data_IF_748890685113
#
_entry.id   IF_748890685113
#
_cell.length_a   1.000
_cell.length_b   1.000
_cell.length_c   1.000
_cell.angle_alpha   90.00
_cell.angle_beta   90.00
_cell.angle_gamma   90.00
#
_symmetry.space_group_name_H-M   'P 1'
#
loop_
_entity.id
_entity.type
_entity.pdbx_description
1 polymer ?
#
# COMPACT_ATOMS: atom_id res chain seq x y z
N UNK A 1 -62.94 -15.97 22.96
CA UNK A 1 -62.31 -15.16 24.12
C UNK A 1 -60.37 -16.01 24.14
N UNK A 2 -59.78 -15.21 23.57
CA UNK A 2 -58.61 -15.00 24.51
C UNK A 2 -58.03 -16.74 24.07
N UNK A 3 -56.80 -16.38 23.51
CA UNK A 3 -55.21 -16.01 24.06
C UNK A 3 -54.57 -16.06 22.59
N UNK A 4 -53.91 -14.73 22.56
CA UNK A 4 -52.83 -14.59 21.71
C UNK A 4 -51.28 -15.35 21.92
N UNK A 5 -50.67 -15.90 21.21
CA UNK A 5 -49.16 -16.48 21.41
C UNK A 5 -48.68 -15.37 20.55
N UNK A 6 -47.76 -14.37 20.70
CA UNK A 6 -47.17 -14.16 19.89
C UNK A 6 -45.75 -14.78 19.86
N UNK A 7 -45.72 -15.27 19.31
CA UNK A 7 -43.76 -15.92 19.10
C UNK A 7 -42.30 -14.86 18.64
N UNK A 8 -42.02 -14.09 19.76
CA UNK A 8 -41.04 -13.02 19.42
C UNK A 8 -40.28 -14.44 18.71
N UNK A 9 -39.90 -14.65 17.38
CA UNK A 9 -38.72 -15.20 17.03
C UNK A 9 -37.40 -13.96 17.31
N UNK A 10 -36.75 -14.18 18.70
CA UNK A 10 -35.49 -13.53 18.71
C UNK A 10 -35.02 -13.50 17.49
N UNK A 11 -34.35 -12.51 16.70
CA UNK A 11 -33.49 -12.38 15.75
C UNK A 11 -32.12 -12.25 16.58
N UNK A 12 -31.77 -13.79 16.49
CA UNK A 12 -30.04 -13.58 16.61
C UNK A 12 -29.29 -13.25 15.75
N UNK A 13 -29.29 -12.13 16.00
CA UNK A 13 -27.64 -11.18 15.24
C UNK A 13 -26.86 -11.68 16.14
N UNK A 14 -26.85 -12.93 15.43
CA UNK A 14 -24.84 -13.47 14.90
C UNK A 14 -24.11 -12.16 14.56
N UNK A 15 -23.83 -11.19 15.56
CA UNK A 15 -23.19 -10.18 15.20
C UNK A 15 -21.67 -11.78 14.86
N UNK A 16 -20.91 -11.44 13.51
CA UNK A 16 -20.19 -11.85 13.58
C UNK A 16 -19.21 -10.60 13.96
N UNK A 17 -18.82 -10.65 15.13
CA UNK A 17 -17.60 -10.01 15.77
C UNK A 17 -16.33 -10.42 14.79
N UNK A 18 -16.51 -9.87 13.72
CA UNK A 18 -14.97 -10.35 12.60
C UNK A 18 -13.89 -9.59 14.07
N UNK A 19 -13.37 -10.50 14.84
CA UNK A 19 -12.18 -10.50 15.21
C UNK A 19 -11.25 -9.40 15.24
N UNK A 20 -11.49 -8.19 15.53
CA UNK A 20 -10.82 -6.87 14.98
C UNK A 20 -9.48 -7.74 14.37
N UNK A 21 -9.17 -7.14 13.57
CA UNK A 21 -7.82 -7.25 12.70
C UNK A 21 -6.72 -6.58 13.69
N UNK A 22 -6.04 -7.06 14.13
CA UNK A 22 -5.51 -6.56 15.64
C UNK A 22 -4.18 -5.11 15.65
N UNK A 23 -4.32 -4.45 14.06
CA UNK A 23 -3.93 -3.41 13.54
C UNK A 23 -4.32 -2.70 12.38
N UNK A 24 -5.12 -1.74 12.53
CA UNK A 24 -5.41 -1.29 10.88
C UNK A 24 -4.71 0.33 10.76
N UNK A 25 -3.54 0.72 10.05
CA UNK A 25 -3.24 1.76 9.95
C UNK A 25 -3.41 2.52 8.81
N UNK A 26 -4.72 2.09 8.21
CA UNK A 26 -5.01 2.98 6.89
C UNK A 26 -6.57 3.59 6.92
N UNK A 27 -7.17 4.89 7.10
CA UNK A 27 -8.51 4.93 6.55
C UNK A 27 -8.79 5.28 5.14
N UNK A 28 -9.30 4.61 4.51
CA UNK A 28 -9.82 4.86 3.16
C UNK A 28 -10.82 5.21 2.81
N UNK A 29 -11.15 6.62 1.95
CA UNK A 29 -12.53 7.43 1.83
C UNK A 29 -12.30 7.38 0.41
N UNK A 30 -12.87 6.33 -0.77
CA UNK A 30 -12.99 6.73 -1.60
C UNK A 30 -11.26 6.29 -2.33
N UNK A 31 -11.08 7.17 -3.07
CA UNK A 31 -9.77 7.43 -3.48
C UNK A 31 -8.22 7.96 -2.58
N UNK A 32 -9.01 8.86 -1.43
CA UNK A 32 -8.11 9.04 -0.50
C UNK A 32 -8.24 7.87 0.32
N UNK A 33 -6.42 7.98 0.94
CA UNK A 33 -5.80 6.82 1.88
C UNK A 33 -5.52 7.97 2.78
N UNK A 34 -5.43 7.85 3.97
CA UNK A 34 -5.27 8.72 5.51
C UNK A 34 -4.70 7.05 6.46
N UNK A 35 -3.18 7.38 6.31
CA UNK A 35 -2.84 6.48 7.50
C UNK A 35 -2.43 7.36 8.88
N UNK A 36 -2.47 6.38 9.65
CA UNK A 36 -3.48 6.61 11.20
C UNK A 36 -1.85 6.36 12.35
N UNK A 37 -0.47 5.33 11.91
CA UNK A 37 0.13 5.50 12.50
C UNK A 37 1.27 6.93 12.29
N UNK A 38 2.49 6.47 13.28
CA UNK A 38 3.42 7.32 13.33
C UNK A 38 4.06 7.80 12.22
N UNK A 39 3.93 7.50 10.47
CA UNK A 39 4.10 8.28 9.69
C UNK A 39 2.98 8.38 9.09
N UNK A 40 2.03 9.54 9.86
CA UNK A 40 0.67 9.68 9.41
C UNK A 40 0.85 11.14 8.10
N UNK A 41 -0.07 10.65 7.10
CA UNK A 41 -0.17 11.46 5.94
C UNK A 41 -1.67 11.20 5.37
N UNK A 42 -2.10 11.97 4.47
CA UNK A 42 -3.55 12.08 3.35
C UNK A 42 -2.46 11.97 2.13
N UNK A 43 -2.68 10.94 1.27
CA UNK A 43 -2.63 10.54 0.10
C UNK A 43 -3.62 10.73 -0.99
N UNK A 44 -3.79 11.29 -1.85
CA UNK A 44 -4.86 11.49 -2.84
C UNK A 44 -4.74 10.63 -4.34
N UNK A 45 -5.07 9.80 -4.45
CA UNK A 45 -5.00 9.24 -5.87
C UNK A 45 -5.70 9.29 -6.96
N UNK A 46 -5.80 10.74 -7.87
CA UNK A 46 -6.25 11.12 -9.15
C UNK A 46 -7.29 10.20 -9.65
N UNK A 47 -8.27 10.26 -10.37
CA UNK A 47 -8.90 9.46 -11.12
C UNK A 47 -8.27 9.31 -12.53
N UNK A 48 -8.06 8.44 -12.62
CA UNK A 48 -8.79 7.62 -12.98
C UNK A 48 -8.57 5.77 -12.44
N UNK A 49 -7.93 5.72 -11.15
CA UNK A 49 -7.56 4.81 -10.88
C UNK A 49 -8.57 4.20 -9.74
N UNK A 50 -9.04 2.70 -10.09
CA UNK A 50 -10.24 2.14 -9.50
C UNK A 50 -8.77 1.00 -8.22
N UNK A 51 -10.19 1.64 -7.22
CA UNK A 51 -9.44 1.09 -5.91
C UNK A 51 -9.86 -0.95 -5.71
N UNK A 52 -8.45 -1.18 -5.60
CA UNK A 52 -8.55 -3.07 -5.41
C UNK A 52 -8.80 -3.61 -4.53
N UNK A 53 -8.66 -2.54 -2.93
CA UNK A 53 -9.19 -2.55 -1.94
C UNK A 53 -8.18 -2.71 -0.95
N UNK A 54 -8.33 -3.13 0.34
CA UNK A 54 -6.93 -3.53 1.27
C UNK A 54 -6.89 -4.27 2.09
N UNK A 55 -5.38 -4.89 2.40
CA UNK A 55 -5.35 -5.83 3.38
C UNK A 55 -4.25 -5.49 4.48
N UNK A 56 -4.45 -6.60 5.63
CA UNK A 56 -3.49 -6.56 6.79
C UNK A 56 -3.31 -7.87 7.07
N UNK A 57 -1.35 -7.26 7.18
CA UNK A 57 -0.96 -8.70 7.36
C UNK A 57 0.24 -8.13 8.13
N UNK A 58 1.19 -9.57 8.68
CA UNK A 58 2.51 -9.19 9.11
C UNK A 58 3.16 -9.78 8.13
N UNK A 59 4.59 -8.85 8.19
CA UNK A 59 5.74 -9.37 7.23
C UNK A 59 7.02 -9.40 7.48
N UNK A 60 7.99 -10.42 7.33
CA UNK A 60 9.22 -10.37 7.87
C UNK A 60 9.91 -9.57 6.71
N UNK A 61 10.94 -8.49 7.22
CA UNK A 61 11.68 -7.96 6.43
C UNK A 61 13.26 -7.51 6.68
N UNK A 62 13.94 -7.90 6.44
CA UNK A 62 15.48 -8.22 7.15
C UNK A 62 15.89 -8.76 8.60
N UNK A 63 14.66 -9.81 8.88
CA UNK A 63 14.48 -9.91 10.14
C UNK A 63 13.76 -9.34 11.24
N UNK A 64 13.04 -8.59 11.17
CA UNK A 64 12.54 -7.66 11.57
C UNK A 64 10.62 -7.70 10.83
N UNK A 65 9.97 -7.93 11.93
CA UNK A 65 8.72 -8.09 11.63
C UNK A 65 8.12 -6.64 11.83
N UNK A 66 7.15 -6.59 10.79
CA UNK A 66 6.55 -6.15 10.26
C UNK A 66 5.00 -5.52 10.64
N UNK A 67 4.23 -4.96 11.47
CA UNK A 67 2.46 -4.92 10.98
C UNK A 67 2.01 -3.88 9.88
N UNK A 68 1.25 -4.31 8.82
CA UNK A 68 1.51 -3.72 7.05
C UNK A 68 -0.15 -3.24 7.34
N UNK A 69 -0.73 -2.20 7.21
CA UNK A 69 -1.81 -2.11 6.26
C UNK A 69 -1.26 -1.27 5.05
N UNK A 70 -2.06 -2.24 3.75
CA UNK A 70 -1.92 -1.90 2.27
C UNK A 70 -3.13 -1.69 1.56
N UNK A 71 -3.12 -0.78 0.98
CA UNK A 71 -4.00 -0.35 0.30
C UNK A 71 -3.18 -0.25 -1.48
N UNK A 72 -4.21 -0.35 -2.71
CA UNK A 72 -4.08 -0.83 -3.88
C UNK A 72 -4.92 -0.29 -4.68
N UNK A 73 -4.30 0.95 -6.06
CA UNK A 73 -5.73 0.91 -7.19
C UNK A 73 -4.71 0.90 -8.15
N UNK A 74 -5.61 0.47 -9.31
CA UNK A 74 -5.32 -0.17 -10.69
C UNK A 74 -5.61 1.05 -11.92
N UNK A 75 -4.70 1.11 -12.50
CA UNK A 75 -5.49 1.87 -14.05
C UNK A 75 -4.83 0.96 -15.24
N UNK A 76 -5.37 0.43 -16.17
CA UNK A 76 -5.18 -0.40 -16.76
C UNK A 76 -3.62 -1.29 -16.35
N UNK A 77 -2.73 -1.16 -16.98
CA UNK A 77 -1.32 -1.73 -16.33
C UNK A 77 -0.49 -1.27 -15.44
N UNK A 78 -0.73 0.24 -15.11
CA UNK A 78 -0.30 0.90 -14.06
C UNK A 78 -0.84 0.19 -12.35
N UNK A 79 -0.12 0.15 -11.63
CA UNK A 79 -0.83 0.02 -9.95
C UNK A 79 0.07 1.14 -8.84
N UNK A 80 -0.86 1.96 -8.11
CA UNK A 80 -0.26 2.33 -6.82
C UNK A 80 -0.21 1.31 -5.24
N UNK A 81 0.86 1.43 -4.79
CA UNK A 81 0.55 0.26 -3.30
C UNK A 81 0.86 1.24 -2.53
N UNK A 82 0.46 1.24 -1.65
CA UNK A 82 0.09 2.29 -0.26
C UNK A 82 0.65 1.33 0.91
N UNK A 83 1.47 1.03 1.45
CA UNK A 83 2.11 1.07 2.72
C UNK A 83 1.93 1.59 4.11
N UNK A 84 1.32 0.82 4.64
CA UNK A 84 1.41 1.72 5.90
C UNK A 84 1.82 1.06 7.03
N UNK A 85 2.96 1.12 7.63
CA UNK A 85 3.70 -0.18 8.34
C UNK A 85 4.93 0.37 9.53
N UNK A 86 4.25 -0.46 10.68
CA UNK A 86 5.34 -0.13 11.58
C UNK A 86 6.14 -1.48 12.26
N UNK A 87 7.10 -1.01 12.92
CA UNK A 87 8.05 -2.30 13.61
C UNK A 87 7.17 -2.81 14.51
N UNK A 88 7.39 -4.49 14.90
CA UNK A 88 6.46 -5.02 15.84
C UNK A 88 8.14 -4.91 17.13
N UNK A 89 9.38 -4.49 16.55
CA UNK A 89 10.37 -4.57 18.03
C UNK A 89 10.80 -3.26 18.34
N UNK A 90 10.31 -2.56 18.07
CA UNK A 90 10.42 -0.84 17.76
C UNK A 90 11.72 -0.78 18.09
N UNK A 91 12.56 -0.89 17.30
CA UNK A 91 13.81 -0.73 17.40
C UNK A 91 14.51 0.38 16.63
N UNK A 92 13.81 1.49 16.21
CA UNK A 92 13.86 2.60 15.42
C UNK A 92 14.86 2.65 14.35
N UNK A 93 14.84 1.31 13.70
CA UNK A 93 16.17 0.92 12.54
C UNK A 93 15.31 1.81 11.40
N UNK A 94 14.20 2.71 10.72
CA UNK A 94 13.95 2.61 9.67
C UNK A 94 15.17 3.96 9.12
N UNK A 95 15.65 3.91 8.32
CA UNK A 95 16.59 5.23 7.97
C UNK A 95 16.30 4.95 6.44
N UNK A 96 16.05 6.36 5.70
CA UNK A 96 15.99 6.66 4.42
C UNK A 96 16.78 7.45 3.65
N UNK A 97 17.81 8.26 4.69
CA UNK A 97 18.88 9.42 4.37
C UNK A 97 19.83 8.70 3.69
N UNK A 98 20.03 7.49 3.32
CA UNK A 98 21.22 6.73 2.37
C UNK A 98 20.20 6.77 0.53
N UNK A 99 19.12 6.89 0.79
CA UNK A 99 18.34 6.93 -0.78
C UNK A 99 18.72 8.12 -1.42
N UNK A 100 18.32 8.20 -3.02
CA UNK A 100 18.57 9.57 -3.71
C UNK A 100 17.07 10.22 -2.68
N UNK A 101 17.22 11.39 -2.35
CA UNK A 101 15.79 12.35 -2.49
C UNK A 101 15.09 12.90 -3.40
N UNK A 102 13.85 12.44 -3.09
CA UNK A 102 12.85 12.65 -3.98
C UNK A 102 11.91 13.98 -3.47
N UNK A 103 10.77 14.09 -4.05
CA UNK A 103 9.67 14.75 -3.83
C UNK A 103 8.27 14.79 -4.33
N UNK A 104 7.06 14.66 -3.29
CA UNK A 104 5.95 14.29 -3.87
C UNK A 104 5.51 16.18 -3.03
N UNK A 105 4.77 16.96 -3.92
CA UNK A 105 3.89 18.06 -3.56
C UNK A 105 5.09 18.91 -2.14
N UNK A 106 5.76 19.04 -2.59
CA UNK A 106 6.96 19.63 -1.08
C UNK A 106 7.08 18.94 -0.05
N UNK A 107 6.88 17.77 -0.06
CA UNK A 107 7.19 16.17 0.66
C UNK A 107 8.44 15.75 0.55
N UNK A 108 9.66 15.87 1.19
CA UNK A 108 11.14 14.72 1.18
C UNK A 108 10.61 13.26 0.82
N UNK A 109 11.06 12.74 0.02
CA UNK A 109 11.00 10.97 0.12
C UNK A 109 12.39 10.28 0.09
N UNK A 110 12.60 9.61 0.67
CA UNK A 110 13.59 8.53 -0.14
C UNK A 110 13.31 7.57 -1.36
N UNK A 111 13.81 7.59 -2.74
CA UNK A 111 13.60 7.25 -3.47
C UNK A 111 14.25 5.97 -3.94
N UNK A 112 13.80 4.79 -4.57
CA UNK A 112 13.69 3.56 -4.25
C UNK A 112 13.35 2.77 -6.02
N UNK A 113 13.96 2.38 -6.42
CA UNK A 113 13.68 2.17 -7.70
C UNK A 113 13.99 0.47 -7.68
N UNK A 114 13.09 -1.11 -8.09
CA UNK A 114 12.96 -1.85 -7.95
C UNK A 114 12.25 -2.63 -9.38
N UNK A 115 12.95 -3.47 -10.42
CA UNK A 115 12.24 -3.88 -10.88
C UNK A 115 12.08 -5.41 -11.14
N UNK A 116 10.91 -5.91 -11.41
CA UNK A 116 10.75 -7.55 -10.71
C UNK A 116 10.84 -8.39 -12.17
N UNK A 117 12.08 -9.12 -12.75
CA UNK A 117 12.44 -9.67 -13.98
C UNK A 117 11.25 -10.80 -14.00
N UNK A 118 11.36 -11.48 -14.77
CA UNK A 118 10.73 -13.10 -15.24
C UNK A 118 10.31 -13.79 -14.51
N UNK A 119 11.79 -14.01 -13.56
CA UNK A 119 12.38 -15.08 -13.15
C UNK A 119 11.75 -14.77 -11.65
N UNK A 120 11.00 -13.63 -11.42
CA UNK A 120 10.55 -13.26 -10.29
C UNK A 120 8.93 -13.89 -9.73
N UNK A 121 8.33 -14.59 -10.76
CA UNK A 121 7.08 -14.69 -10.62
C UNK A 121 6.71 -16.30 -10.09
N UNK A 122 8.15 -17.04 -9.49
CA UNK A 122 7.69 -18.48 -8.43
C UNK A 122 7.87 -16.97 -7.00
N UNK A 123 8.29 -16.48 -6.73
CA UNK A 123 8.42 -15.49 -5.20
C UNK A 123 7.27 -14.93 -5.02
N UNK A 124 6.54 -14.27 -6.50
CA UNK A 124 5.30 -13.44 -6.64
C UNK A 124 4.42 -14.30 -6.02
N UNK A 125 4.22 -15.91 -6.06
CA UNK A 125 3.64 -16.85 -5.74
C UNK A 125 2.60 -17.21 -4.34
N UNK A 126 4.16 -17.15 -3.50
CA UNK A 126 3.79 -16.90 -1.89
C UNK A 126 3.59 -15.24 -1.63
N UNK A 127 3.80 -14.64 -2.34
CA UNK A 127 3.60 -12.86 -2.03
C UNK A 127 2.11 -12.37 -1.14
N UNK A 128 1.96 -12.09 -0.37
CA UNK A 128 0.31 -12.22 0.19
C UNK A 128 -0.18 -10.81 -0.89
N UNK A 129 0.35 -9.20 -0.49
CA UNK A 129 0.11 -8.58 -1.60
C UNK A 129 0.02 -8.85 -3.28
N UNK A 130 0.81 -10.11 -4.05
CA UNK A 130 1.06 -10.01 -5.21
C UNK A 130 -0.48 -11.01 -5.39
N UNK A 131 -0.90 -11.85 -4.82
CA UNK A 131 -1.79 -12.62 -4.19
C UNK A 131 -3.11 -11.98 -3.99
N UNK A 132 -3.45 -10.97 -3.47
CA UNK A 132 -4.39 -10.50 -2.81
C UNK A 132 -4.38 -9.12 -4.19
N UNK A 133 -3.63 -8.53 -4.63
CA UNK A 133 -3.87 -7.76 -6.27
C UNK A 133 -4.57 -8.67 -7.50
N UNK A 134 -3.68 -9.55 -7.87
CA UNK A 134 -4.79 -10.96 -8.37
C UNK A 134 -5.90 -11.33 -8.36
N UNK A 135 -6.03 -11.07 -7.15
CA UNK A 135 -7.59 -12.10 -6.46
C UNK A 135 -8.53 -10.82 -6.90
N UNK A 136 -7.91 -9.65 -6.40
CA UNK A 136 -8.52 -8.13 -7.33
C UNK A 136 -8.96 -7.74 -8.56
N UNK A 137 -8.31 -8.68 -9.38
CA UNK A 137 -8.20 -9.11 -11.01
C UNK A 137 -6.95 -7.77 -11.59
N UNK A 138 -6.31 -7.77 -10.55
CA UNK A 138 -4.72 -6.75 -11.29
C UNK A 138 -3.99 -7.76 -11.83
N UNK A 139 -3.77 -8.47 -13.23
CA UNK A 139 -2.48 -9.51 -13.87
C UNK A 139 -1.32 -8.42 -14.04
N UNK A 140 -0.56 -9.11 -13.04
CA UNK A 140 0.96 -8.41 -13.04
C UNK A 140 1.95 -9.44 -13.79
N UNK A 141 2.34 -8.08 -15.13
CA UNK A 141 2.58 -8.75 -16.10
C UNK A 141 4.54 -8.66 -15.96
N UNK A 142 5.33 -9.56 -15.62
CA UNK A 142 6.74 -9.45 -15.70
C UNK A 142 7.19 -9.03 -17.28
N UNK A 143 8.25 -8.52 -17.31
CA UNK A 143 8.96 -7.67 -16.09
C UNK A 143 7.97 -6.52 -15.46
N UNK A 144 8.61 -5.99 -14.05
CA UNK A 144 7.93 -5.11 -13.50
C UNK A 144 8.33 -4.01 -12.84
N UNK A 145 8.14 -2.45 -13.17
CA UNK A 145 9.42 -1.49 -12.58
C UNK A 145 8.45 -1.26 -11.16
N UNK A 146 8.64 -1.04 -10.44
CA UNK A 146 8.23 0.04 -9.21
C UNK A 146 9.31 1.17 -8.89
N UNK A 147 8.53 2.21 -9.06
CA UNK A 147 9.02 3.78 -8.16
C UNK A 147 8.55 3.46 -7.27
N UNK A 148 8.97 3.74 -6.08
CA UNK A 148 9.01 3.76 -4.70
C UNK A 148 9.17 5.10 -3.67
N UNK A 149 8.78 5.62 -3.49
CA UNK A 149 8.97 6.80 -2.84
C UNK A 149 8.57 6.85 -0.87
N UNK A 150 10.06 6.34 -0.16
CA UNK A 150 9.79 5.86 1.52
C UNK A 150 10.00 6.94 2.53
N UNK A 151 9.00 7.18 3.46
CA UNK A 151 9.16 7.68 4.55
C UNK A 151 9.11 7.63 5.69
N UNK A 152 10.35 7.30 6.59
CA UNK A 152 10.36 6.50 8.13
C UNK A 152 9.47 7.94 8.77
N UNK A 153 9.04 7.45 10.26
CA UNK A 153 8.88 7.97 11.23
C UNK A 153 9.85 9.13 11.68
N UNK A 154 9.75 9.90 13.13
CA UNK A 154 11.31 10.72 13.65
C UNK A 154 11.77 9.70 14.44
N UNK A 155 10.93 8.59 15.11
CA UNK A 155 11.98 7.68 15.71
C UNK A 155 12.29 6.34 14.86
N UNK A 156 11.84 6.27 13.50
CA UNK A 156 12.41 5.46 12.63
C UNK A 156 11.44 3.86 13.29
N UNK A 157 10.27 3.95 13.90
CA UNK A 157 9.44 2.93 14.20
C UNK A 157 8.54 2.68 13.47
N UNK A 158 7.84 3.53 12.20
CA UNK A 158 6.91 3.21 11.40
C UNK A 158 7.33 3.91 9.96
N UNK A 159 6.73 3.73 8.80
CA UNK A 159 7.06 3.98 7.31
C UNK A 159 5.81 3.87 6.42
N UNK A 160 5.81 4.80 5.64
CA UNK A 160 4.98 5.20 4.51
C UNK A 160 5.55 4.43 3.23
N UNK A 161 5.44 3.44 2.60
CA UNK A 161 5.87 3.06 1.45
C UNK A 161 4.89 3.54 -0.12
N UNK A 162 4.82 4.28 -0.52
CA UNK A 162 4.48 4.95 -1.93
C UNK A 162 5.19 4.15 -3.43
N UNK A 163 4.38 3.11 -3.82
CA UNK A 163 4.82 2.47 -4.78
C UNK A 163 4.15 3.02 -6.15
N UNK A 164 4.53 2.81 -7.40
CA UNK A 164 3.85 3.46 -8.65
C UNK A 164 4.43 2.05 -9.57
N UNK A 165 3.90 1.46 -10.00
CA UNK A 165 4.44 -0.28 -10.67
C UNK A 165 3.71 0.08 -11.90
N UNK A 166 4.29 -0.45 -12.72
CA UNK A 166 4.41 -0.62 -14.80
C UNK A 166 4.94 -1.51 -14.72
N UNK A 167 4.70 -2.35 -15.79
CA UNK A 167 5.23 -3.11 -16.91
C UNK A 167 6.19 -2.63 -17.32
N UNK A 168 7.22 -3.24 -17.67
CA UNK A 168 8.15 -3.03 -18.93
C UNK A 168 8.76 -3.99 -19.60
N UNK A 169 9.52 -3.87 -20.74
CA UNK A 169 9.70 -5.28 -21.47
C UNK A 169 11.04 -6.18 -21.04
N UNK A 170 12.05 -5.23 -20.14
CA UNK A 170 13.35 -5.54 -19.92
C UNK A 170 13.93 -4.63 -18.86
N UNK A 171 14.11 -5.23 -17.50
CA UNK A 171 14.76 -4.35 -16.18
C UNK A 171 16.30 -3.96 -17.02
N UNK A 172 16.95 -4.61 -17.25
CA UNK A 172 18.26 -4.13 -17.63
C UNK A 172 18.08 -2.86 -18.62
N UNK A 173 17.25 -2.87 -19.76
CA UNK A 173 16.84 -1.43 -20.43
C UNK A 173 15.95 -0.77 -20.41
N UNK A 174 16.09 -0.17 -19.24
CA UNK A 174 14.74 0.87 -18.86
C UNK A 174 15.80 2.06 -19.04
N UNK A 175 14.77 3.16 -19.89
CA UNK A 175 15.10 4.73 -20.75
C UNK A 175 15.23 5.62 -19.47
N UNK A 176 15.98 5.85 -19.43
CA UNK A 176 15.11 7.76 -18.67
C UNK A 176 14.14 8.54 -19.11
N UNK A 177 13.78 8.25 -20.68
CA UNK A 177 12.34 9.01 -20.84
C UNK A 177 11.89 8.05 -20.37
N UNK A 178 11.70 6.86 -20.14
CA UNK A 178 10.55 5.90 -19.72
C UNK A 178 10.60 6.37 -17.92
N UNK A 179 11.95 6.25 -17.22
CA UNK A 179 11.80 7.26 -15.98
C UNK A 179 10.82 8.17 -15.82
N UNK A 180 11.11 9.16 -16.53
CA UNK A 180 10.94 11.09 -16.33
C UNK A 180 9.36 10.88 -16.62
N UNK A 181 8.60 9.29 -17.84
CA UNK A 181 7.19 9.74 -18.08
C UNK A 181 6.68 9.39 -16.76
N UNK A 182 7.25 7.92 -16.20
CA UNK A 182 6.77 7.34 -14.97
C UNK A 182 6.66 8.11 -13.53
N UNK A 183 7.80 9.08 -13.97
CA UNK A 183 7.71 10.20 -13.04
C UNK A 183 6.67 11.27 -13.35
N UNK A 184 6.89 12.04 -14.34
CA UNK A 184 5.33 12.59 -14.34
C UNK A 184 4.12 12.06 -13.97
N UNK A 185 3.94 11.10 -14.56
CA UNK A 185 2.37 10.07 -14.27
C UNK A 185 2.31 10.03 -12.72
N UNK A 186 3.43 9.76 -11.66
CA UNK A 186 2.99 9.37 -10.60
C UNK A 186 2.52 11.24 -9.48
N UNK A 187 3.57 12.17 -10.23
CA UNK A 187 3.37 13.36 -9.98
C UNK A 187 1.84 14.02 -10.21
N UNK A 188 1.23 13.58 -11.36
CA UNK A 188 -0.49 13.50 -11.48
C UNK A 188 -1.12 12.71 -11.20
N UNK A 189 -0.81 11.23 -10.64
CA UNK A 189 -1.69 10.63 -9.69
C UNK A 189 -1.73 10.24 -8.45
N UNK A 190 -0.48 10.94 -7.83
CA UNK A 190 -0.67 10.93 -6.25
C UNK A 190 -0.14 12.45 -5.88
N UNK A 191 -1.38 13.02 -4.72
CA UNK A 191 -1.24 14.09 -4.31
C UNK A 191 -0.78 13.38 -2.13
N UNK A 192 0.23 13.88 -2.23
CA UNK A 192 0.63 13.89 -0.68
C UNK A 192 0.50 14.69 0.26
N UNK A 193 -0.09 15.05 1.39
CA UNK A 193 -0.40 16.04 2.18
C UNK A 193 0.22 15.23 3.58
N UNK A 194 1.08 16.13 4.56
CA UNK A 194 1.16 15.73 6.08
C UNK A 194 0.23 15.73 6.63
N UNK A 195 -0.28 15.42 7.54
CA UNK A 195 -0.82 15.29 8.59
C UNK A 195 -0.47 16.21 10.26
N UNK A 196 -1.06 17.24 10.39
CA UNK A 196 0.13 17.85 11.30
C UNK A 196 -0.35 16.80 12.71
N UNK A 197 0.69 16.69 13.67
CA UNK A 197 0.20 16.68 15.05
C UNK A 197 -0.40 17.23 15.63
#
# INVERSE_FOLDING_TARGET
>A
MLLRTLTVVAVLLFANQSAAEEFDYIDRLSNTVTTTHEAAYKIKISEPFRSLGELHHRQESNGHMFRVSFSAFSNGPDIILIHAETLEDASGMLNYDHLPAGEINGVTVGLREQCLPKEAEASLAGNREALFTRDQGFELQLPFLLMQHLIASEDGNAELVLSYGRHVEDCAEISDAFRSETQARIARAIELEPIPD
#
